data_IF_749359036224
#
_entry.id   IF_749359036224
#
_cell.length_a   1.000
_cell.length_b   1.000
_cell.length_c   1.000
_cell.angle_alpha   90.00
_cell.angle_beta   90.00
_cell.angle_gamma   90.00
#
_symmetry.space_group_name_H-M   'P 1'
#
loop_
_entity.id
_entity.type
_entity.pdbx_description
1 polymer ?
#
# COMPACT_ATOMS: atom_id res chain seq x y z
N UNK A 1 -20.93 10.00 14.18
CA UNK A 1 -18.96 9.89 14.04
C UNK A 1 -19.29 9.80 12.52
N UNK A 2 -18.47 10.86 12.27
CA UNK A 2 -18.01 11.51 10.73
C UNK A 2 -17.19 9.88 10.40
N UNK A 3 -17.10 9.21 9.02
CA UNK A 3 -16.15 8.96 8.67
C UNK A 3 -15.50 9.35 7.62
N UNK A 4 -14.50 9.71 8.12
CA UNK A 4 -13.44 9.91 7.17
C UNK A 4 -12.16 9.38 6.63
N UNK A 5 -11.55 9.83 5.23
CA UNK A 5 -10.37 9.35 4.41
C UNK A 5 -9.10 8.76 5.73
N UNK A 6 -8.62 9.98 6.56
CA UNK A 6 -7.29 9.13 7.04
C UNK A 6 -7.83 8.09 8.17
N UNK A 7 -8.60 7.76 8.49
CA UNK A 7 -9.18 6.59 9.55
C UNK A 7 -8.55 5.15 9.69
N UNK A 8 -8.08 4.93 8.39
CA UNK A 8 -7.41 3.87 8.71
C UNK A 8 -5.96 4.04 9.07
N UNK A 9 -5.47 5.18 9.39
CA UNK A 9 -4.20 5.48 10.44
C UNK A 9 -4.46 5.06 12.04
N UNK A 10 -5.70 4.99 11.99
CA UNK A 10 -5.52 4.03 13.46
C UNK A 10 -5.72 2.40 13.53
N UNK A 11 -6.07 1.87 12.34
CA UNK A 11 -5.60 0.78 12.05
C UNK A 11 -4.12 0.18 12.21
N UNK A 12 -3.35 1.37 10.98
CA UNK A 12 -1.83 0.93 10.72
C UNK A 12 -1.37 1.22 12.55
N UNK A 13 -1.76 2.18 13.61
CA UNK A 13 -1.22 1.52 14.65
C UNK A 13 -1.27 0.85 15.50
N UNK A 14 -2.81 0.40 15.75
CA UNK A 14 -2.61 -1.26 16.03
C UNK A 14 -2.02 -2.65 15.31
N UNK A 15 -1.79 -2.36 13.67
CA UNK A 15 -0.69 -3.13 13.05
C UNK A 15 0.35 -3.06 13.68
N UNK A 16 0.68 -2.19 13.56
CA UNK A 16 2.36 -1.70 13.83
C UNK A 16 2.16 -2.11 15.63
N UNK A 17 1.45 -2.09 16.36
CA UNK A 17 1.36 -2.55 17.90
C UNK A 17 1.80 -4.47 18.23
N UNK A 18 1.18 -4.72 17.19
CA UNK A 18 0.92 -5.94 17.28
C UNK A 18 1.57 -6.82 16.46
N UNK A 19 2.95 -6.08 16.01
CA UNK A 19 3.63 -6.87 15.02
C UNK A 19 3.41 -7.23 13.50
N UNK A 20 2.21 -6.04 12.72
CA UNK A 20 1.69 -6.69 11.61
C UNK A 20 2.14 -5.32 10.52
N UNK A 21 3.23 -4.59 11.03
CA UNK A 21 3.59 -3.53 9.98
C UNK A 21 4.06 -4.16 8.62
N UNK A 22 4.57 -5.17 8.65
CA UNK A 22 4.80 -5.75 7.19
C UNK A 22 3.67 -5.79 6.38
N UNK A 23 2.56 -5.73 6.88
CA UNK A 23 1.26 -5.48 5.90
C UNK A 23 0.65 -4.27 5.04
N UNK A 24 0.26 -4.85 4.10
CA UNK A 24 -0.10 -3.59 3.46
C UNK A 24 -1.70 -3.70 4.40
N UNK A 25 -2.50 -2.27 4.11
CA UNK A 25 -3.99 -1.77 4.15
C UNK A 25 -4.41 -1.78 2.76
N UNK A 26 -5.23 -2.67 2.45
CA UNK A 26 -6.20 -2.52 1.26
C UNK A 26 -7.54 -1.95 1.66
N UNK A 27 -7.38 -0.24 1.37
CA UNK A 27 -8.90 0.30 1.48
C UNK A 27 -10.01 -0.24 0.54
N UNK A 28 -10.79 -0.91 0.60
CA UNK A 28 -11.74 -1.55 -0.09
C UNK A 28 -12.93 -0.80 -0.91
N UNK A 29 -13.01 0.31 0.22
CA UNK A 29 -14.04 1.60 -0.76
C UNK A 29 -13.27 2.85 0.24
N UNK A 30 -13.10 3.78 -1.46
CA UNK A 30 -13.05 5.23 -1.07
C UNK A 30 -13.77 5.90 -1.86
N UNK A 31 -14.48 7.09 -1.83
CA UNK A 31 -14.94 7.70 -2.26
C UNK A 31 -15.71 8.90 -1.16
N UNK A 32 -16.12 10.25 -2.45
CA UNK A 32 -17.07 11.51 -2.01
C UNK A 32 -18.01 10.92 -2.54
N UNK A 33 -19.13 11.86 -2.13
CA UNK A 33 -20.92 11.64 -2.41
C UNK A 33 -21.31 12.75 -2.94
N UNK A 34 -21.17 12.87 -3.68
CA UNK A 34 -22.31 14.44 -4.88
C UNK A 34 -23.41 13.98 -4.75
N UNK A 35 -24.17 13.83 -4.03
CA UNK A 35 -25.57 13.75 -3.44
C UNK A 35 -25.62 15.30 -4.09
N UNK A 36 -27.32 15.25 -4.80
CA UNK A 36 -28.01 16.11 -4.72
C UNK A 36 -28.09 17.14 -3.32
N UNK A 37 -28.78 18.47 -3.32
CA UNK A 37 -29.12 18.81 -2.01
C UNK A 37 -30.65 18.69 -1.92
N UNK A 38 -31.13 17.76 -1.86
CA UNK A 38 -32.29 16.69 -2.43
C UNK A 38 -32.90 16.28 -0.76
N UNK A 39 -33.82 16.69 0.27
CA UNK A 39 -33.96 15.68 0.98
C UNK A 39 -35.47 14.87 0.84
N UNK A 40 -35.38 14.45 -0.58
CA UNK A 40 -36.11 13.51 -0.74
C UNK A 40 -36.04 11.62 -1.24
N UNK A 41 -34.37 12.58 -1.28
CA UNK A 41 -33.50 11.51 -1.81
C UNK A 41 -33.14 10.50 -0.31
N UNK A 42 -33.37 9.15 -0.16
CA UNK A 42 -33.09 8.28 0.92
C UNK A 42 -31.70 8.28 1.28
N UNK A 43 -31.87 8.58 2.62
CA UNK A 43 -30.15 8.87 3.48
C UNK A 43 -29.63 9.73 2.90
N UNK A 44 -30.07 11.09 2.02
CA UNK A 44 -28.93 12.15 1.77
C UNK A 44 -28.02 12.49 2.59
N UNK A 45 -28.38 12.10 3.94
CA UNK A 45 -27.01 12.94 4.37
C UNK A 45 -26.32 12.06 5.35
N UNK A 46 -26.13 10.43 5.03
CA UNK A 46 -25.69 9.57 5.94
C UNK A 46 -24.06 9.51 5.63
N UNK A 47 -23.80 9.44 4.02
CA UNK A 47 -22.58 9.43 3.82
C UNK A 47 -21.30 10.61 3.76
N UNK A 48 -22.34 11.87 4.51
CA UNK A 48 -21.66 13.02 3.70
C UNK A 48 -22.20 13.49 2.69
N UNK A 49 -22.04 15.06 2.46
CA UNK A 49 -22.60 15.47 0.89
C UNK A 49 -21.58 16.27 1.01
N UNK A 50 -20.42 16.51 -0.52
CA UNK A 50 -20.10 17.70 -1.18
C UNK A 50 -19.92 17.84 -2.90
N UNK A 51 -20.12 18.40 -3.64
CA UNK A 51 -20.16 19.16 -4.20
C UNK A 51 -19.55 18.21 -5.95
N UNK A 52 -19.97 17.94 -7.04
CA UNK A 52 -19.36 17.04 -7.80
C UNK A 52 -17.88 17.69 -8.10
N UNK A 53 -17.64 19.21 -8.17
CA UNK A 53 -16.26 19.45 -8.05
C UNK A 53 -15.39 19.62 -7.17
N UNK A 54 -16.00 19.18 -5.77
CA UNK A 54 -14.83 18.96 -4.64
C UNK A 54 -14.74 17.54 -4.67
N UNK A 55 -15.46 17.02 -5.22
CA UNK A 55 -15.26 15.29 -5.24
C UNK A 55 -13.95 14.90 -6.46
N UNK A 56 -14.46 15.59 -7.61
CA UNK A 56 -13.53 15.47 -8.38
C UNK A 56 -12.05 16.19 -8.24
N UNK A 57 -11.78 17.20 -7.24
CA UNK A 57 -10.49 17.69 -6.78
C UNK A 57 -10.25 16.90 -5.89
N UNK A 58 -10.95 16.18 -4.75
CA UNK A 58 -10.36 15.78 -3.64
C UNK A 58 -9.79 13.83 -4.37
N UNK A 59 -10.69 13.46 -5.08
CA UNK A 59 -10.44 12.15 -5.39
C UNK A 59 -8.98 11.71 -5.83
N UNK A 60 -8.48 12.54 -6.75
CA UNK A 60 -6.75 12.65 -6.80
C UNK A 60 -6.06 12.87 -5.94
N UNK A 61 -6.55 13.93 -5.07
CA UNK A 61 -5.97 14.40 -3.72
C UNK A 61 -5.23 13.26 -2.76
N UNK A 62 -6.57 12.24 -2.78
CA UNK A 62 -6.71 11.07 -2.07
C UNK A 62 -5.78 10.25 -2.53
N UNK A 63 -5.41 9.88 -3.83
CA UNK A 63 -4.50 9.16 -4.10
C UNK A 63 -2.93 9.13 -4.04
N UNK A 64 -2.90 10.95 -4.20
CA UNK A 64 -1.56 11.49 -4.03
C UNK A 64 -1.20 11.23 -2.68
N UNK A 65 -1.86 11.39 -1.97
CA UNK A 65 -1.54 11.64 -0.14
C UNK A 65 -0.96 9.85 0.20
N UNK A 66 -1.93 9.05 -0.45
CA UNK A 66 -1.78 7.51 -0.16
C UNK A 66 -0.62 7.29 -0.32
N UNK A 67 -0.14 7.99 -1.72
CA UNK A 67 1.56 7.45 -2.46
C UNK A 67 2.41 7.63 -1.32
N UNK A 68 2.31 9.75 -0.88
CA UNK A 68 2.98 10.36 -0.39
C UNK A 68 3.36 10.00 0.94
N UNK A 69 2.30 10.05 1.69
CA UNK A 69 2.62 9.79 3.68
C UNK A 69 1.99 8.53 3.52
N UNK A 70 1.58 7.58 3.14
CA UNK A 70 0.70 6.31 3.71
C UNK A 70 1.47 4.75 2.85
N UNK A 71 2.78 5.17 2.66
CA UNK A 71 3.72 3.87 2.30
C UNK A 71 3.32 2.63 2.31
N UNK A 72 2.48 2.38 3.69
CA UNK A 72 1.66 1.01 3.79
C UNK A 72 0.26 0.80 3.46
N UNK A 73 0.11 1.48 2.19
CA UNK A 73 -1.57 1.30 1.78
C UNK A 73 -1.07 0.80 0.27
N UNK A 74 -1.57 -0.96 0.38
CA UNK A 74 -1.70 -1.41 -1.10
C UNK A 74 -2.52 -0.85 -1.92
N UNK A 75 -3.80 -0.87 -1.82
CA UNK A 75 -4.88 -0.63 -2.76
C UNK A 75 -5.78 0.36 -2.12
N UNK A 76 -6.12 1.26 -2.75
CA UNK A 76 -7.22 1.88 -2.60
C UNK A 76 -8.13 2.13 -4.03
N UNK A 77 -9.41 1.13 -3.47
CA UNK A 77 -10.86 1.19 -4.39
C UNK A 77 -11.13 2.42 -4.59
N UNK A 78 -11.74 3.25 -5.63
CA UNK A 78 -12.97 3.93 -5.87
C UNK A 78 -13.79 3.08 -5.78
N UNK A 79 -14.71 3.73 -4.78
CA UNK A 79 -15.82 3.20 -4.72
C UNK A 79 -17.06 4.13 -5.53
N UNK A 80 -18.00 4.03 -6.90
CA UNK A 80 -17.73 2.24 -7.62
C UNK A 80 -17.97 3.12 -9.09
N UNK A 81 -17.44 2.29 -9.83
CA UNK A 81 -17.22 2.91 -11.41
C UNK A 81 -18.62 3.48 -11.93
N UNK A 82 -19.51 2.61 -12.17
CA UNK A 82 -21.31 2.88 -12.28
C UNK A 82 -22.21 2.10 -11.85
N UNK A 83 -23.43 2.12 -11.78
CA UNK A 83 -24.77 1.37 -11.73
C UNK A 83 -25.39 1.38 -13.17
N UNK A 84 -26.02 -0.13 -13.24
CA UNK A 84 -26.51 -0.50 -14.08
C UNK A 84 -27.58 0.26 -14.84
N UNK A 85 -28.56 0.95 -13.76
CA UNK A 85 -29.23 1.58 -14.38
C UNK A 85 -29.81 2.97 -13.68
N UNK A 86 -30.58 3.61 -13.64
CA UNK A 86 -31.17 4.68 -13.28
C UNK A 86 -32.18 4.97 -11.82
N UNK A 87 -32.66 3.26 -11.44
CA UNK A 87 -33.22 2.19 -10.90
C UNK A 87 -33.31 3.06 -9.41
N UNK A 88 -31.97 3.32 -8.70
CA UNK A 88 -31.44 3.71 -7.53
C UNK A 88 -31.15 5.02 -7.21
N UNK A 89 -31.43 6.00 -8.56
CA UNK A 89 -31.67 7.79 -8.25
C UNK A 89 -32.03 8.37 -7.29
N UNK A 90 -32.92 7.60 -6.31
CA UNK A 90 -33.60 8.31 -5.21
C UNK A 90 -33.37 7.84 -3.89
N UNK A 91 -31.47 7.13 -3.95
CA UNK A 91 -30.77 6.62 -2.57
C UNK A 91 -29.47 7.25 -3.00
N UNK A 92 -29.15 7.91 -1.43
CA UNK A 92 -27.78 8.68 -1.54
C UNK A 92 -26.49 8.26 -2.11
N UNK A 93 -26.46 6.48 -1.96
CA UNK A 93 -25.18 5.61 -2.65
C UNK A 93 -25.39 5.58 -4.37
N UNK A 94 -26.65 5.99 -4.58
CA UNK A 94 -26.29 6.34 -5.95
C UNK A 94 -24.90 6.93 -6.77
N UNK A 95 -24.85 8.42 -6.50
CA UNK A 95 -24.86 9.30 -6.34
C UNK A 95 -22.84 9.42 -6.15
N UNK A 96 -22.24 8.40 -5.59
CA UNK A 96 -20.80 8.19 -5.60
C UNK A 96 -19.95 7.55 -6.97
N UNK A 97 -20.81 7.19 -7.80
CA UNK A 97 -20.56 6.99 -9.23
C UNK A 97 -19.69 8.04 -9.78
N UNK A 98 -18.61 6.89 -10.65
CA UNK A 98 -17.30 7.85 -11.50
C UNK A 98 -18.37 7.96 -12.89
N UNK A 99 -19.41 7.28 -13.34
CA UNK A 99 -19.99 7.14 -15.07
C UNK A 99 -21.30 6.96 -14.38
N UNK A 100 -22.40 7.74 -15.19
CA UNK A 100 -23.65 7.74 -15.91
C UNK A 100 -23.72 6.12 -16.00
N UNK A 101 -25.06 5.59 -15.90
CA UNK A 101 -25.27 4.49 -16.79
C UNK A 101 -25.60 4.69 -17.92
N UNK A 102 -25.47 5.57 -18.71
CA UNK A 102 -25.58 5.62 -19.80
C UNK A 102 -23.89 5.83 -20.58
N UNK A 103 -23.09 5.61 -19.39
CA UNK A 103 -21.55 5.88 -20.13
C UNK A 103 -21.17 7.11 -19.76
N UNK A 104 -22.24 8.17 -20.33
CA UNK A 104 -21.61 9.96 -19.61
C UNK A 104 -20.49 9.88 -18.54
N UNK A 105 -19.04 10.40 -18.64
CA UNK A 105 -18.03 10.17 -17.88
C UNK A 105 -18.56 11.27 -16.74
N UNK A 106 -18.12 11.43 -15.46
CA UNK A 106 -18.21 12.32 -14.89
C UNK A 106 -16.77 13.34 -14.40
N UNK A 107 -17.31 14.17 -14.02
CA UNK A 107 -15.41 14.94 -13.26
C UNK A 107 -14.49 14.39 -12.32
N UNK A 108 -15.44 13.18 -11.64
CA UNK A 108 -14.53 12.42 -10.82
C UNK A 108 -13.57 11.73 -11.84
N UNK A 109 -14.27 11.20 -12.79
CA UNK A 109 -13.97 10.19 -13.85
C UNK A 109 -12.72 10.85 -14.14
N UNK A 110 -12.96 11.88 -15.36
CA UNK A 110 -11.75 12.75 -16.05
C UNK A 110 -10.63 13.26 -14.61
N UNK A 111 -10.86 13.74 -13.63
CA UNK A 111 -9.94 13.92 -12.76
C UNK A 111 -8.96 12.64 -12.03
N UNK A 112 -9.72 11.79 -12.08
CA UNK A 112 -8.60 10.69 -12.10
C UNK A 112 -8.41 10.10 -13.10
N UNK A 113 -8.75 9.46 -14.25
CA UNK A 113 -8.41 9.81 -15.61
C UNK A 113 -6.97 10.52 -15.62
N UNK A 114 -6.81 11.63 -16.00
CA UNK A 114 -5.91 13.14 -15.75
C UNK A 114 -4.94 12.10 -14.75
N UNK A 115 -5.16 12.16 -13.47
CA UNK A 115 -4.00 11.76 -12.45
C UNK A 115 -3.59 10.61 -12.61
N UNK A 116 -3.76 9.50 -12.88
CA UNK A 116 -3.68 8.39 -13.31
C UNK A 116 -2.37 8.47 -14.48
N UNK A 117 -2.84 9.37 -15.76
CA UNK A 117 -1.51 9.38 -17.01
C UNK A 117 -0.75 10.80 -16.36
N UNK A 118 -0.88 11.69 -15.74
CA UNK A 118 -0.06 12.05 -15.53
C UNK A 118 0.88 11.81 -14.19
N UNK A 119 0.64 10.62 -13.30
CA UNK A 119 1.21 10.47 -12.01
C UNK A 119 1.68 9.04 -11.86
N UNK A 120 3.49 9.41 -12.02
CA UNK A 120 4.02 7.56 -11.38
C UNK A 120 3.80 7.70 -9.99
N UNK A 121 3.68 6.33 -9.43
CA UNK A 121 3.71 6.55 -7.93
C UNK A 121 5.74 6.58 -8.21
N UNK A 122 6.56 7.57 -7.15
CA UNK A 122 7.44 7.57 -6.52
C UNK A 122 8.13 6.95 -5.68
N UNK A 123 7.53 5.85 -5.02
CA UNK A 123 8.46 5.32 -4.28
C UNK A 123 6.75 4.33 -4.06
N UNK A 124 7.38 2.67 -4.18
CA UNK A 124 6.54 1.41 -3.71
C UNK A 124 6.41 1.51 -2.21
N UNK A 125 5.39 1.52 -1.44
CA UNK A 125 5.71 1.46 0.02
C UNK A 125 5.52 0.08 0.62
N UNK A 126 5.10 -0.40 1.39
CA UNK A 126 5.25 -2.11 1.90
C UNK A 126 4.11 -2.81 1.46
N UNK A 127 4.14 -3.66 0.77
CA UNK A 127 2.90 -4.49 -0.17
C UNK A 127 3.20 -5.23 -1.32
N UNK A 128 2.07 -5.62 -1.64
CA UNK A 128 2.04 -6.74 -2.72
C UNK A 128 1.38 -5.56 -3.84
N UNK A 129 2.32 -5.38 -4.55
CA UNK A 129 2.54 -4.81 -5.99
C UNK A 129 2.30 -5.58 -7.38
N UNK A 130 1.51 -5.22 -8.27
CA UNK A 130 1.85 -5.92 -9.19
C UNK A 130 2.66 -5.49 -9.93
N UNK A 131 3.79 -5.83 -11.03
CA UNK A 131 4.93 -5.64 -11.73
C UNK A 131 4.59 -4.83 -12.94
N UNK A 132 3.49 -5.13 -13.37
CA UNK A 132 2.22 -4.48 -14.55
C UNK A 132 1.62 -3.64 -14.77
N UNK A 133 0.69 -3.16 -13.06
CA UNK A 133 0.52 -1.99 -12.53
C UNK A 133 1.36 -0.74 -12.87
N UNK A 134 2.79 -0.64 -11.84
CA UNK A 134 3.13 0.38 -11.54
C UNK A 134 4.07 0.96 -13.27
N UNK A 135 4.11 -0.08 -13.88
CA UNK A 135 4.42 0.37 -15.28
C UNK A 135 3.12 0.94 -16.19
N UNK A 136 3.34 2.48 -16.54
CA UNK A 136 2.13 2.33 -17.79
C UNK A 136 2.62 1.92 -18.64
N UNK A 137 1.79 0.75 -19.10
CA UNK A 137 1.81 0.37 -20.44
C UNK A 137 2.87 0.37 -21.75
N UNK A 138 3.83 -0.07 -21.31
CA UNK A 138 4.76 -0.35 -22.05
C UNK A 138 5.27 -2.02 -21.80
N UNK A 139 5.06 -2.43 -23.10
CA UNK A 139 5.36 -3.56 -23.36
C UNK A 139 7.17 -3.87 -22.77
N UNK A 140 7.23 -4.24 -21.63
CA UNK A 140 8.79 -4.68 -21.03
C UNK A 140 9.52 -5.64 -22.05
N UNK A 141 10.50 -5.20 -22.84
CA UNK A 141 11.12 -6.82 -23.74
C UNK A 141 11.72 -6.87 -23.19
N UNK A 142 11.95 -8.66 -23.60
CA UNK A 142 13.34 -9.12 -22.78
C UNK A 142 14.37 -8.83 -22.71
N UNK A 143 15.39 -8.89 -21.61
CA UNK A 143 16.53 -8.39 -21.64
C UNK A 143 16.39 -6.94 -20.35
N UNK A 144 15.25 -6.22 -20.45
CA UNK A 144 15.16 -4.84 -20.12
C UNK A 144 15.51 -4.37 -18.23
N UNK A 145 16.43 -3.67 -17.95
CA UNK A 145 15.88 -3.51 -16.99
C UNK A 145 15.08 -2.59 -16.17
N UNK A 146 14.23 -3.00 -15.30
CA UNK A 146 12.70 -1.99 -14.57
C UNK A 146 13.87 -1.57 -13.30
N UNK A 147 13.82 -0.23 -12.83
CA UNK A 147 14.01 0.38 -11.55
C UNK A 147 12.90 0.98 -11.19
N UNK A 148 12.67 0.45 -9.44
CA UNK A 148 11.64 0.94 -8.15
C UNK A 148 12.20 1.29 -7.52
N UNK A 149 11.63 2.81 -7.23
CA UNK A 149 11.91 3.37 -5.51
C UNK A 149 11.04 2.18 -4.73
N UNK A 150 12.14 1.53 -3.49
CA UNK A 150 10.61 1.00 -2.67
C UNK A 150 11.27 1.50 -1.16
N UNK A 151 10.06 1.88 -0.34
CA UNK A 151 10.13 1.73 0.71
C UNK A 151 10.04 0.54 1.64
N UNK A 152 10.75 0.14 2.53
CA UNK A 152 10.55 -0.89 3.23
C UNK A 152 12.25 -1.76 3.71
N UNK A 153 12.04 -3.16 3.98
CA UNK A 153 13.17 -3.59 4.61
C UNK A 153 13.82 -4.64 3.82
N UNK A 154 13.01 -4.84 2.74
CA UNK A 154 13.23 -5.58 1.78
C UNK A 154 12.06 -5.82 0.44
N UNK A 155 12.45 -7.10 -0.50
CA UNK A 155 11.92 -6.84 -1.34
C UNK A 155 12.00 -8.03 -2.16
N UNK A 156 10.61 -9.04 -2.64
CA UNK A 156 10.32 -10.27 -3.29
C UNK A 156 9.88 -10.08 -4.31
N UNK A 157 9.88 -10.78 -5.23
CA UNK A 157 9.27 -11.12 -6.65
C UNK A 157 8.71 -12.43 -6.55
N UNK A 158 7.19 -11.88 -6.79
CA UNK A 158 6.22 -13.52 -7.16
C UNK A 158 5.91 -13.45 -8.77
N UNK A 159 5.59 -14.90 -9.17
CA UNK A 159 6.12 -15.34 -10.73
C UNK A 159 4.55 -16.32 -10.43
N UNK A 160 3.69 -16.60 -11.28
CA UNK A 160 3.05 -17.62 -11.82
C UNK A 160 3.78 -18.73 -12.35
N UNK A 161 3.35 -19.80 -12.24
CA UNK A 161 4.02 -21.20 -12.91
C UNK A 161 4.76 -21.13 -14.23
N UNK A 162 5.79 -20.65 -14.43
CA UNK A 162 6.88 -20.18 -15.79
C UNK A 162 6.78 -21.86 -16.79
N UNK A 163 7.05 -21.77 -18.00
CA UNK A 163 7.04 -22.88 -18.69
C UNK A 163 8.38 -23.26 -18.79
N UNK A 164 9.26 -22.44 -18.43
CA UNK A 164 10.76 -22.67 -18.43
C UNK A 164 11.51 -22.10 -17.05
N UNK A 165 12.59 -22.71 -16.69
CA UNK A 165 13.66 -22.14 -15.74
C UNK A 165 13.83 -20.88 -16.07
N UNK A 166 13.71 -19.44 -15.52
CA UNK A 166 14.09 -17.96 -15.65
C UNK A 166 14.91 -17.51 -14.50
N UNK A 167 16.14 -17.25 -14.87
CA UNK A 167 16.66 -15.83 -13.89
C UNK A 167 16.36 -14.53 -13.98
N UNK A 168 16.31 -13.94 -12.91
CA UNK A 168 15.97 -12.74 -12.84
C UNK A 168 17.52 -11.73 -12.33
N UNK A 169 17.85 -10.55 -12.45
CA UNK A 169 18.79 -10.14 -11.70
C UNK A 169 18.77 -8.94 -10.89
N UNK A 170 18.51 -8.76 -9.65
CA UNK A 170 18.21 -7.93 -9.23
C UNK A 170 19.71 -7.11 -8.41
N UNK A 171 19.22 -5.78 -7.95
CA UNK A 171 20.66 -4.88 -7.63
C UNK A 171 19.53 -3.64 -7.21
N UNK A 172 20.47 -3.33 -5.54
CA UNK A 172 20.08 -2.46 -4.54
C UNK A 172 20.82 -1.95 -4.49
N UNK A 173 20.36 -0.29 -4.60
CA UNK A 173 21.37 0.99 -4.28
C UNK A 173 22.36 0.99 -4.97
N UNK A 174 22.40 0.19 -6.38
CA UNK A 174 23.89 0.69 -7.16
C UNK A 174 24.60 -0.68 -6.89
N UNK A 175 24.83 -1.36 -6.06
CA UNK A 175 25.32 -2.70 -5.40
C UNK A 175 25.34 -3.61 -6.75
N UNK A 176 26.37 -4.91 -6.59
CA UNK A 176 26.67 -5.98 -7.37
C UNK A 176 25.07 -6.03 -7.66
N UNK A 177 24.89 -6.74 -8.83
CA UNK A 177 23.67 -7.30 -9.08
C UNK A 177 24.13 -8.47 -8.64
N UNK A 178 23.02 -9.32 -8.11
CA UNK A 178 22.85 -10.67 -7.68
C UNK A 178 21.78 -11.22 -8.68
N UNK A 179 22.22 -12.63 -9.10
CA UNK A 179 21.08 -13.67 -9.90
C UNK A 179 20.30 -13.97 -9.07
N UNK A 180 19.14 -14.10 -9.32
CA UNK A 180 17.99 -15.20 -8.66
C UNK A 180 17.29 -15.73 -9.87
N UNK A 181 17.43 -17.55 -9.48
CA UNK A 181 16.77 -18.81 -10.36
C UNK A 181 15.48 -18.97 -10.03
N UNK A 182 14.13 -18.88 -11.00
CA UNK A 182 13.08 -18.77 -10.92
C UNK A 182 12.90 -19.90 -11.46
N UNK A 183 11.94 -21.24 -10.26
CA UNK A 183 11.72 -22.59 -11.13
C UNK A 183 10.65 -22.41 -11.96
N UNK A 184 10.99 -23.38 -12.89
CA UNK A 184 9.59 -24.15 -14.17
C UNK A 184 8.60 -24.25 -13.12
N UNK A 185 7.44 -24.79 -13.94
CA UNK A 185 6.35 -25.28 -13.54
C UNK A 185 6.01 -25.11 -11.56
N UNK A 186 6.17 -24.21 -10.95
CA UNK A 186 5.70 -24.18 -9.82
C UNK A 186 5.63 -22.51 -9.53
N UNK A 187 4.44 -22.09 -9.59
CA UNK A 187 4.04 -20.82 -8.57
C UNK A 187 4.81 -20.18 -7.37
N UNK A 188 5.67 -18.96 -7.16
CA UNK A 188 6.00 -18.89 -6.28
C UNK A 188 6.82 -17.43 -6.05
N UNK A 189 7.17 -17.42 -5.10
CA UNK A 189 8.16 -15.89 -4.97
C UNK A 189 9.45 -16.31 -4.50
N UNK A 190 10.60 -15.56 -4.35
CA UNK A 190 11.96 -15.44 -4.41
C UNK A 190 12.03 -13.83 -4.40
N UNK A 191 13.26 -13.69 -3.05
CA UNK A 191 13.80 -12.99 -2.47
C UNK A 191 14.81 -12.06 -3.27
N UNK A 192 14.28 -11.05 -3.38
CA UNK A 192 15.38 -10.06 -3.97
C UNK A 192 16.11 -9.08 -3.77
N UNK A 193 16.00 -9.04 -2.02
CA UNK A 193 16.81 -8.19 -1.12
C UNK A 193 15.91 -8.46 0.08
N UNK A 194 16.95 -8.57 1.12
CA UNK A 194 16.82 -9.03 2.99
C UNK A 194 17.61 -7.78 3.62
N UNK A 195 16.90 -7.68 4.62
CA UNK A 195 17.52 -6.96 5.74
C UNK A 195 18.10 -5.48 5.35
N UNK A 196 17.42 -4.93 4.39
CA UNK A 196 17.34 -3.49 3.59
C UNK A 196 17.54 -2.16 5.31
N UNK A 197 17.89 -1.41 5.60
CA UNK A 197 17.77 -0.43 6.38
C UNK A 197 16.08 0.04 6.27
N UNK A 198 16.06 0.54 7.53
CA UNK A 198 14.58 1.38 7.24
C UNK A 198 14.49 2.63 6.83
N UNK A 199 14.17 2.94 5.26
CA UNK A 199 14.27 3.39 4.60
C UNK A 199 13.54 3.69 3.15
N UNK A 200 14.29 4.05 2.06
CA UNK A 200 13.85 4.41 0.41
C UNK A 200 15.37 4.08 0.32
N UNK A 201 14.84 3.38 -1.09
CA UNK A 201 16.19 2.09 -2.03
C UNK A 201 15.61 1.98 -3.36
N UNK A 202 16.60 2.18 -3.97
CA UNK A 202 16.06 1.78 -5.37
C UNK A 202 16.82 0.67 -5.67
N UNK A 203 15.67 -0.33 -6.18
CA UNK A 203 15.73 -1.72 -6.45
C UNK A 203 15.70 -1.86 -8.37
N UNK A 204 16.22 -2.14 -8.97
CA UNK A 204 16.58 -2.62 -10.63
C UNK A 204 16.11 -4.18 -10.70
N UNK A 205 15.60 -4.74 -11.46
CA UNK A 205 15.44 -5.66 -11.61
C UNK A 205 15.63 -6.30 -13.31
N UNK A 206 16.23 -7.20 -13.21
CA UNK A 206 16.76 -7.50 -15.18
C UNK A 206 15.90 -8.71 -15.18
N UNK A 207 15.09 -9.09 -16.47
CA UNK A 207 14.62 -10.26 -16.45
C UNK A 207 14.65 -10.82 -17.96
N UNK A 208 15.58 -11.79 -18.04
CA UNK A 208 15.37 -12.37 -19.25
C UNK A 208 13.37 -12.57 -20.53
N UNK A 209 12.93 -12.72 -19.30
CA UNK A 209 11.71 -12.65 -19.89
C UNK A 209 10.41 -12.20 -18.63
N UNK A 210 9.71 -10.83 -19.15
CA UNK A 210 8.41 -10.65 -17.83
C UNK A 210 7.24 -11.52 -17.85
N UNK A 211 7.35 -12.37 -18.69
CA UNK A 211 5.91 -13.09 -18.88
C UNK A 211 5.93 -13.88 -17.63
N UNK A 212 4.78 -13.96 -16.65
CA UNK A 212 4.73 -14.91 -15.45
C UNK A 212 5.16 -14.33 -14.40
N UNK A 213 5.92 -13.04 -14.62
CA UNK A 213 6.60 -11.81 -13.64
C UNK A 213 4.90 -11.49 -12.81
N UNK A 214 4.99 -11.71 -12.12
CA UNK A 214 3.46 -11.21 -11.23
C UNK A 214 2.62 -9.93 -10.34
N UNK A 215 3.81 -9.87 -9.68
CA UNK A 215 3.79 -9.23 -7.93
C UNK A 215 5.54 -8.65 -7.62
N UNK A 216 5.54 -7.45 -7.27
CA UNK A 216 6.48 -7.07 -6.69
C UNK A 216 6.10 -6.88 -5.06
N UNK A 217 6.47 -7.50 -3.64
CA UNK A 217 6.21 -7.39 -3.04
C UNK A 217 7.66 -6.93 -2.05
N UNK A 218 7.05 -5.56 -1.64
CA UNK A 218 7.72 -4.73 -0.76
C UNK A 218 8.13 -4.93 1.11
N UNK A 219 8.46 -5.35 1.63
CA UNK A 219 8.70 -6.20 3.00
C UNK A 219 8.63 -5.46 3.96
N UNK A 220 8.62 -4.69 5.13
CA UNK A 220 8.55 -3.54 6.13
C UNK A 220 8.58 -4.73 7.14
N UNK A 221 9.65 -4.95 8.26
CA UNK A 221 10.23 -5.17 9.24
C UNK A 221 10.51 -4.16 9.85
N UNK A 222 10.90 -2.74 10.20
CA UNK A 222 11.28 -2.09 10.55
C UNK A 222 10.94 -1.83 12.23
N UNK A 223 9.41 -2.23 12.43
CA UNK A 223 8.95 -2.01 13.63
C UNK A 223 8.93 -3.14 14.62
N UNK A 224 9.07 -4.28 13.94
CA UNK A 224 9.39 -5.60 14.58
C UNK A 224 11.12 -5.79 14.88
N UNK A 225 11.74 -4.75 14.39
CA UNK A 225 13.46 -4.88 15.08
C UNK A 225 13.53 -4.44 16.69
N UNK A 226 13.01 -3.56 16.54
CA UNK A 226 12.36 -1.93 17.85
C UNK A 226 12.44 -3.39 18.90
N UNK A 227 11.25 -3.90 18.66
CA UNK A 227 10.24 -4.73 19.62
C UNK A 227 11.52 -4.86 20.76
N UNK A 228 12.17 -5.98 20.26
CA UNK A 228 13.02 -6.78 21.16
C UNK A 228 14.04 -6.01 22.09
N UNK A 229 14.50 -4.74 21.53
CA UNK A 229 15.54 -3.84 21.86
C UNK A 229 14.68 -3.35 23.49
N UNK A 230 13.53 -3.07 22.86
CA UNK A 230 12.55 -2.16 23.84
C UNK A 230 12.64 -3.33 25.46
N UNK A 231 12.38 -4.64 24.68
CA UNK A 231 11.52 -5.30 25.85
C UNK A 231 13.16 -5.75 26.64
N UNK A 232 13.83 -5.90 26.01
CA UNK A 232 16.10 -5.91 26.87
C UNK A 232 16.24 -5.07 27.50
N UNK A 233 16.02 -3.55 26.94
CA UNK A 233 15.79 -2.39 27.71
C UNK A 233 15.22 -2.36 28.76
N UNK A 234 13.87 -2.87 28.89
CA UNK A 234 12.93 -3.00 30.02
C UNK A 234 13.42 -4.10 31.26
N UNK A 235 13.60 -5.36 30.59
CA UNK A 235 13.91 -6.08 31.32
C UNK A 235 15.39 -6.05 32.26
N UNK A 236 16.31 -5.23 31.10
CA UNK A 236 17.59 -4.72 32.10
C UNK A 236 17.35 -3.48 33.44
N UNK A 237 16.61 -2.87 33.36
CA UNK A 237 15.57 -1.89 33.94
C UNK A 237 15.09 -2.18 35.38
N UNK A 238 14.40 -3.43 35.02
CA UNK A 238 13.55 -4.23 36.21
C UNK A 238 15.00 -4.52 36.89
N UNK A 239 15.74 -5.52 36.52
CA UNK A 239 16.81 -5.87 36.71
C UNK A 239 17.71 -5.15 37.92
N UNK A 240 17.99 -4.33 36.90
CA UNK A 240 18.73 -2.55 38.06
C UNK A 240 18.01 -2.25 39.45
N UNK A 241 16.74 -2.21 39.23
CA UNK A 241 15.88 -2.03 40.35
C UNK A 241 15.62 -2.90 41.32
N UNK A 242 15.36 -4.04 41.22
CA UNK A 242 16.19 -5.41 41.89
C UNK A 242 17.06 -5.22 42.64
N UNK A 243 18.16 -5.16 42.33
CA UNK A 243 19.33 -4.93 42.85
C UNK A 243 20.03 -3.71 43.65
N UNK A 244 19.15 -3.02 43.10
CA UNK A 244 19.12 -1.47 44.03
C UNK A 244 18.19 -1.76 45.18
N UNK A 245 16.89 -2.37 45.44
CA UNK A 245 16.53 -2.47 46.56
C UNK A 245 16.45 -3.80 47.22
N UNK A 246 17.55 -4.61 46.91
CA UNK A 246 17.91 -5.50 47.63
C UNK A 246 19.23 -4.97 48.05
N UNK A 247 19.95 -3.89 47.88
CA UNK A 247 21.20 -3.77 48.41
C UNK A 247 20.92 -2.69 49.50
N UNK A 248 19.56 -2.16 48.71
CA UNK A 248 19.14 -0.92 50.21
C UNK A 248 18.44 -1.97 51.41
N UNK A 249 17.68 -3.13 51.06
CA UNK A 249 17.38 -3.75 51.88
C UNK A 249 18.45 -4.34 52.83
N UNK A 250 19.67 -5.07 52.41
CA UNK A 250 20.72 -5.64 52.97
C UNK A 250 21.16 -4.02 54.01
N UNK A 251 21.49 -3.06 53.53
CA UNK A 251 21.92 -1.94 54.67
C UNK A 251 21.41 -1.77 55.27
N UNK A 252 20.11 -1.59 55.21
CA UNK A 252 18.99 -0.96 56.26
C UNK A 252 18.72 -2.01 57.31
N UNK A 253 18.85 -3.31 57.31
CA UNK A 253 18.58 -4.20 57.82
C UNK A 253 16.61 -4.95 57.64
N UNK A 254 16.52 -4.67 56.91
CA UNK A 254 15.08 -4.88 56.76
C UNK A 254 14.65 -6.50 55.78
#
# INVERSE_FOLDING_TARGET
TTINYPRHLWIRDMMVANDDAHKPIWISEAGWNPVPDDPSIADWERYGRVTMDEAAAWAPQAYARAIEEWPWIGVVNYWYFKRADDSERGASWYYFRMVEPDFTLTPIYESLKAYITGTQPKTIGAGRHSAQIHVVIETIAAGETRTFRIQGTGATLCHAALDAPQTVRAQIDGTAAETIALPANKAGCAALAEGLGAGEHTLAITAEDWTGLDDLVVLDFSARQRLPWLLVGAVALIGVAVIVVRAYAIRWGL
#
